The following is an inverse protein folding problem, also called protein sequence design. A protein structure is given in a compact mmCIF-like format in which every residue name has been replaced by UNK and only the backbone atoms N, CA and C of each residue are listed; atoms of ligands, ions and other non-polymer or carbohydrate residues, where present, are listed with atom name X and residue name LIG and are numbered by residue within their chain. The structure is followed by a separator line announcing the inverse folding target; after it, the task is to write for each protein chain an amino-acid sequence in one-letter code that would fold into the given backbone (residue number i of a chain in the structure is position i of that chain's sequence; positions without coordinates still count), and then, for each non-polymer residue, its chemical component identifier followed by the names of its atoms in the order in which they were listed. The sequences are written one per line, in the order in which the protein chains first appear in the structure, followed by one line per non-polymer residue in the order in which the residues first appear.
data_IF_358804169145
#
_entry.id   IF_358804169145
#
_cell.length_a   1.000
_cell.length_b   1.000
_cell.length_c   1.000
_cell.angle_alpha   90.00
_cell.angle_beta   90.00
_cell.angle_gamma   90.00
#
_symmetry.space_group_name_H-M   'P 1'
#
loop_
_entity.id
_entity.type
_entity.pdbx_description
1 polymer ?
#
# COMPACT_ATOMS: atom_id res chain seq x y z
N UNK A 1 11.82 30.00 25.34
CA UNK A 1 13.20 29.28 25.28
C UNK A 1 13.65 28.52 23.87
N UNK A 2 14.18 28.25 23.33
CA UNK A 2 14.40 27.34 21.84
C UNK A 2 14.64 26.03 22.43
N UNK A 3 15.22 25.52 23.61
CA UNK A 3 15.33 24.35 24.07
C UNK A 3 14.02 23.78 24.36
N UNK A 4 13.14 24.24 24.90
CA UNK A 4 11.78 24.24 25.56
C UNK A 4 10.63 23.91 23.95
N UNK A 5 11.24 24.99 23.08
CA UNK A 5 10.74 24.74 21.83
C UNK A 5 10.65 23.42 21.35
N UNK A 6 11.94 23.03 21.09
CA UNK A 6 12.77 22.35 20.45
C UNK A 6 12.35 20.73 21.03
N UNK A 7 11.86 20.80 22.39
CA UNK A 7 11.54 19.61 23.43
C UNK A 7 9.96 19.38 23.13
N UNK A 8 9.37 20.53 22.84
CA UNK A 8 7.67 20.23 22.39
C UNK A 8 7.74 20.13 21.19
N UNK A 9 8.25 20.20 19.99
CA UNK A 9 8.29 19.47 18.55
C UNK A 9 8.34 18.35 18.69
N UNK A 10 9.76 17.79 19.36
CA UNK A 10 9.99 16.79 19.58
C UNK A 10 9.15 15.57 20.20
N UNK A 11 8.20 15.82 20.95
CA UNK A 11 7.43 15.48 21.48
C UNK A 11 5.90 15.58 20.93
N UNK A 12 5.80 15.84 19.58
CA UNK A 12 4.91 16.05 18.64
C UNK A 12 4.71 14.60 17.99
N UNK A 13 3.47 13.95 17.72
CA UNK A 13 3.40 12.52 17.19
C UNK A 13 3.92 12.49 15.76
N UNK A 14 3.67 13.96 14.97
CA UNK A 14 4.10 13.57 13.34
C UNK A 14 5.92 14.17 13.60
N UNK A 15 6.76 14.23 14.24
CA UNK A 15 8.11 14.74 14.35
C UNK A 15 8.82 13.63 15.09
N UNK A 16 9.29 13.03 13.47
CA UNK A 16 10.55 11.72 13.87
C UNK A 16 11.82 12.23 14.63
N UNK A 17 12.20 13.95 13.98
CA UNK A 17 13.52 14.46 15.01
C UNK A 17 13.32 15.69 14.47
N UNK A 18 13.84 16.50 15.41
CA UNK A 18 14.89 18.04 15.27
C UNK A 18 15.97 18.00 15.34
N UNK A 19 16.48 19.44 14.45
CA UNK A 19 18.10 19.68 14.45
C UNK A 19 17.80 21.26 14.73
N UNK A 20 18.56 21.70 15.59
CA UNK A 20 18.31 22.73 16.00
C UNK A 20 19.77 23.74 15.19
N UNK A 21 19.43 24.26 14.09
CA UNK A 21 20.77 25.34 13.84
C UNK A 21 20.99 26.26 14.01
N UNK A 22 22.23 26.87 14.41
CA UNK A 22 22.26 27.98 15.17
C UNK A 22 22.82 29.14 13.86
N UNK A 23 22.60 30.35 14.36
CA UNK A 23 23.05 31.40 13.55
C UNK A 23 24.40 30.92 13.09
N UNK A 24 25.39 30.92 13.05
CA UNK A 24 26.70 30.43 12.96
C UNK A 24 26.70 28.92 12.16
N UNK A 25 26.47 27.79 12.27
CA UNK A 25 25.94 26.48 11.51
C UNK A 25 25.21 26.89 10.17
N UNK A 26 24.57 27.65 10.44
CA UNK A 26 23.96 28.22 8.81
C UNK A 26 24.53 28.69 8.06
N UNK A 27 25.05 29.94 8.57
CA UNK A 27 26.38 30.70 8.09
C UNK A 27 27.43 29.77 7.34
N UNK A 28 28.08 28.83 7.91
CA UNK A 28 29.27 28.09 7.89
C UNK A 28 28.34 27.21 6.82
N UNK A 29 27.18 26.49 6.83
CA UNK A 29 26.33 25.98 5.56
C UNK A 29 26.36 26.17 4.34
N UNK A 30 25.66 27.64 4.39
CA UNK A 30 25.50 28.25 3.09
C UNK A 30 27.03 28.80 2.89
N UNK A 31 27.58 28.90 3.09
CA UNK A 31 29.13 29.60 2.57
C UNK A 31 29.97 28.21 2.23
N UNK A 32 29.94 27.17 2.70
CA UNK A 32 30.09 25.65 1.85
C UNK A 32 29.54 25.83 0.80
N UNK A 33 28.00 25.97 0.58
CA UNK A 33 26.89 25.90 -0.65
C UNK A 33 27.39 26.83 -1.47
N UNK A 34 27.73 28.10 -1.98
CA UNK A 34 27.95 28.99 -2.49
C UNK A 34 29.61 28.64 -2.92
N UNK A 35 30.39 28.55 -2.15
CA UNK A 35 31.88 28.63 -1.98
C UNK A 35 32.45 29.93 -1.84
N UNK A 36 31.79 30.70 -1.43
CA UNK A 36 32.57 32.22 -1.24
C UNK A 36 31.59 32.79 0.66
N UNK A 37 32.70 33.64 0.65
CA UNK A 37 31.72 34.18 1.92
C UNK A 37 31.35 34.94 2.24
N UNK A 38 29.94 35.52 2.11
CA UNK A 38 28.78 35.85 2.11
C UNK A 38 28.55 36.82 3.38
N UNK A 39 29.41 36.53 4.51
CA UNK A 39 29.59 37.20 5.45
C UNK A 39 30.60 38.81 5.46
N UNK A 40 31.60 38.60 4.39
CA UNK A 40 32.34 39.40 4.36
C UNK A 40 31.89 40.49 3.40
N UNK A 41 31.12 40.12 2.38
CA UNK A 41 29.89 40.66 1.39
C UNK A 41 29.72 41.86 2.19
N UNK A 42 28.44 41.22 3.62
CA UNK A 42 27.68 42.12 3.63
C UNK A 42 28.06 42.88 4.77
N UNK A 43 29.42 42.65 5.38
CA UNK A 43 29.40 43.10 6.79
C UNK A 43 28.65 42.56 8.10
N UNK A 44 27.81 41.65 7.90
CA UNK A 44 27.22 41.22 8.97
C UNK A 44 26.27 39.79 8.84
N UNK A 45 25.77 38.76 9.48
CA UNK A 45 25.16 37.51 9.23
C UNK A 45 23.41 38.30 9.61
N UNK A 46 23.13 37.83 8.04
CA UNK A 46 21.75 38.11 8.16
C UNK A 46 20.48 37.29 8.47
N UNK A 47 21.19 36.35 8.40
CA UNK A 47 20.51 34.40 9.17
C UNK A 47 20.07 34.17 10.04
N UNK A 48 19.19 33.90 10.12
CA UNK A 48 18.02 33.39 11.78
C UNK A 48 18.45 32.14 11.86
N UNK A 49 18.30 31.74 13.40
CA UNK A 49 18.95 30.86 13.59
C UNK A 49 17.25 29.53 13.29
N UNK A 50 17.46 28.36 12.62
CA UNK A 50 16.27 27.89 12.39
C UNK A 50 16.26 26.18 12.95
N UNK A 51 15.12 25.71 13.27
CA UNK A 51 14.96 24.36 13.58
C UNK A 51 14.42 23.46 12.46
N UNK A 52 15.25 22.61 12.13
CA UNK A 52 15.25 21.68 10.82
C UNK A 52 14.19 20.45 11.35
N UNK A 53 13.06 19.95 10.81
CA UNK A 53 12.12 19.61 11.64
C UNK A 53 11.73 17.88 10.35
N UNK A 54 12.08 17.19 10.67
CA UNK A 54 11.82 16.13 10.02
C UNK A 54 10.57 14.84 10.25
N UNK A 55 9.58 14.99 9.34
CA UNK A 55 8.19 14.14 9.59
C UNK A 55 8.47 12.91 9.36
N UNK A 56 7.63 12.23 10.43
CA UNK A 56 7.15 10.65 9.89
C UNK A 56 6.78 10.48 8.71
N UNK A 57 6.78 9.71 7.46
CA UNK A 57 6.30 9.43 6.41
C UNK A 57 5.03 9.48 6.20
N UNK A 58 3.97 9.29 7.11
CA UNK A 58 2.48 9.46 7.37
C UNK A 58 1.60 10.46 7.22
N UNK A 59 2.73 11.73 7.68
CA UNK A 59 2.50 13.17 7.96
C UNK A 59 3.44 13.94 6.65
N UNK A 60 3.97 13.46 5.38
CA UNK A 60 4.69 13.81 4.63
C UNK A 60 3.62 13.76 3.45
N UNK A 61 2.83 13.96 3.80
CA UNK A 61 1.94 14.60 2.63
C UNK A 61 1.00 16.07 2.81
N UNK A 62 0.63 16.55 1.32
CA UNK A 62 0.09 18.20 1.44
C UNK A 62 -0.82 18.39 2.12
N UNK A 63 -1.66 17.43 2.51
CA UNK A 63 -2.96 17.92 3.89
C UNK A 63 -2.08 18.09 4.78
N UNK A 64 -1.40 17.02 5.51
CA UNK A 64 -0.88 16.87 6.99
C UNK A 64 0.00 18.28 6.82
N UNK A 65 1.10 18.16 6.14
CA UNK A 65 2.11 19.57 6.42
C UNK A 65 1.12 20.54 5.73
N UNK A 66 0.26 21.02 5.69
CA UNK A 66 -0.94 22.38 5.52
C UNK A 66 -1.18 22.56 7.16
N UNK A 67 -1.54 21.46 7.78
CA UNK A 67 -2.10 21.53 9.26
C UNK A 67 -1.01 21.29 10.06
N UNK A 68 0.37 20.88 9.72
CA UNK A 68 1.14 21.24 10.44
C UNK A 68 2.06 22.35 10.53
N UNK A 69 2.00 22.87 9.38
CA UNK A 69 2.56 24.60 9.44
C UNK A 69 1.78 25.43 10.13
N UNK A 70 0.46 25.63 10.04
CA UNK A 70 -1.07 25.86 10.80
C UNK A 70 -0.64 25.80 11.83
N UNK A 71 -0.28 24.73 12.20
CA UNK A 71 0.16 24.53 14.02
C UNK A 71 1.17 25.20 14.80
N UNK A 72 2.58 24.75 13.58
CA UNK A 72 3.80 25.83 14.20
C UNK A 72 3.29 27.41 13.94
N UNK A 73 2.38 28.20 13.13
CA UNK A 73 2.14 29.25 13.18
C UNK A 73 1.68 30.04 14.42
N UNK A 74 0.93 29.10 15.31
CA UNK A 74 0.50 29.37 16.57
C UNK A 74 1.25 29.40 17.38
N UNK A 75 2.54 29.28 17.46
CA UNK A 75 3.78 29.37 18.46
C UNK A 75 4.41 30.96 17.99
N UNK A 76 4.32 32.33 19.09
CA UNK A 76 4.98 33.17 18.90
C UNK A 76 6.20 33.35 18.76
N UNK A 77 6.92 32.45 19.24
CA UNK A 77 8.40 32.06 18.63
C UNK A 77 8.84 31.69 17.28
N UNK A 78 7.55 31.25 16.96
CA UNK A 78 7.77 30.86 15.37
C UNK A 78 7.81 31.96 14.17
N UNK A 79 8.68 32.38 13.59
CA UNK A 79 8.54 33.97 12.78
C UNK A 79 8.07 33.20 11.48
N UNK A 80 8.73 32.17 10.82
CA UNK A 80 8.29 31.58 9.22
C UNK A 80 8.34 30.44 9.32
N UNK A 81 7.96 29.25 8.72
CA UNK A 81 7.66 28.08 8.40
C UNK A 81 8.15 28.03 7.26
N UNK A 82 9.55 27.21 6.76
CA UNK A 82 9.62 27.43 4.94
C UNK A 82 9.64 26.14 4.73
N UNK A 83 9.04 25.67 3.48
CA UNK A 83 9.30 24.29 3.06
C UNK A 83 8.81 24.64 1.44
N UNK A 84 9.16 23.64 0.51
CA UNK A 84 9.04 23.71 -0.74
C UNK A 84 7.58 23.38 -1.22
N UNK A 85 6.78 23.80 -1.15
CA UNK A 85 4.90 23.58 -1.26
C UNK A 85 5.27 22.90 -2.28
N UNK A 86 5.67 23.77 -3.93
CA UNK A 86 5.32 23.10 -4.83
C UNK A 86 6.15 21.81 -5.31
N UNK A 87 6.97 21.57 -4.66
CA UNK A 87 7.80 19.99 -4.84
C UNK A 87 7.12 19.35 -3.78
N UNK A 88 6.52 19.09 -2.79
CA UNK A 88 5.79 18.37 -2.52
C UNK A 88 4.28 17.83 -2.75
N UNK A 89 3.83 19.10 -3.28
CA UNK A 89 2.88 18.72 -3.60
C UNK A 89 3.01 17.75 -5.05
N UNK A 90 4.10 18.54 -5.49
CA UNK A 90 4.45 17.25 -7.20
C UNK A 90 4.44 16.26 -7.23
N UNK A 91 5.29 16.01 -6.12
CA UNK A 91 5.56 14.54 -5.21
C UNK A 91 4.20 13.75 -4.71
N UNK A 92 3.83 14.34 -4.12
CA UNK A 92 2.22 13.75 -4.09
C UNK A 92 1.43 13.83 -5.13
N UNK A 93 1.21 14.33 -6.01
CA UNK A 93 0.16 14.37 -7.07
C UNK A 93 0.76 13.42 -7.98
N UNK A 94 2.04 12.92 -7.78
CA UNK A 94 2.62 12.61 -9.12
C UNK A 94 2.63 10.99 -8.52
N UNK A 95 2.70 11.05 -7.05
CA UNK A 95 2.78 9.38 -6.63
C UNK A 95 1.01 8.81 -6.59
N UNK A 96 0.27 9.96 -6.11
CA UNK A 96 -1.48 9.87 -6.62
C UNK A 96 -2.06 9.28 -7.70
N UNK A 97 -1.55 9.97 -8.91
CA UNK A 97 -1.58 9.50 -10.09
C UNK A 97 -1.16 8.02 -10.73
N UNK A 98 0.09 7.72 -9.98
CA UNK A 98 1.11 6.73 -10.18
C UNK A 98 -0.24 5.31 -9.67
N UNK A 99 -0.40 5.11 -8.40
CA UNK A 99 -1.42 4.62 -7.21
C UNK A 99 -2.87 4.44 -7.84
N UNK A 100 -3.08 5.56 -8.64
CA UNK A 100 -4.35 5.35 -9.30
C UNK A 100 -4.21 4.15 -10.68
N UNK A 101 -3.37 4.90 -10.87
CA UNK A 101 -3.43 3.83 -12.92
C UNK A 101 -3.17 2.29 -12.23
N UNK A 102 -2.24 2.18 -11.23
CA UNK A 102 -1.98 0.77 -10.79
C UNK A 102 -2.79 0.22 -10.13
N UNK A 103 -4.09 1.22 -8.88
CA UNK A 103 -5.22 0.33 -8.45
C UNK A 103 -6.18 -0.03 -9.78
N UNK A 104 -6.47 0.76 -10.63
CA UNK A 104 -7.19 0.63 -11.87
C UNK A 104 -6.51 -0.54 -12.84
N UNK A 105 -5.60 -0.90 -13.33
CA UNK A 105 -4.63 -1.98 -13.75
C UNK A 105 -4.88 -3.22 -13.20
N UNK A 106 -4.36 -3.37 -11.13
CA UNK A 106 -4.81 -4.16 -10.79
C UNK A 106 -6.37 -4.81 -10.62
N UNK A 107 -7.27 -3.78 -10.64
CA UNK A 107 -8.53 -4.04 -10.54
C UNK A 107 -8.99 -4.92 -12.07
N UNK A 108 -8.32 -4.32 -13.34
CA UNK A 108 -8.86 -5.12 -14.45
C UNK A 108 -8.13 -6.57 -14.40
N UNK A 109 -7.08 -6.93 -13.63
CA UNK A 109 -6.64 -8.09 -13.74
C UNK A 109 -7.63 -8.99 -13.44
N UNK A 110 -7.49 -8.43 -11.91
CA UNK A 110 -8.59 -8.78 -10.95
C UNK A 110 -10.30 -9.74 -11.79
N UNK A 111 -10.37 -8.57 -12.34
CA UNK A 111 -11.59 -8.94 -13.14
C UNK A 111 -11.46 -10.26 -14.12
N UNK A 112 -10.37 -10.29 -15.08
CA UNK A 112 -9.74 -11.13 -15.73
C UNK A 112 -9.22 -12.81 -15.07
N UNK A 113 -8.50 -12.77 -13.77
CA UNK A 113 -8.67 -13.65 -12.67
C UNK A 113 -10.04 -14.30 -12.30
N UNK A 114 -11.16 -13.55 -12.13
CA UNK A 114 -12.38 -14.06 -11.75
C UNK A 114 -13.06 -15.08 -13.10
N UNK A 115 -12.73 -13.96 -14.30
CA UNK A 115 -13.26 -14.81 -15.45
C UNK A 115 -12.64 -16.20 -15.74
N UNK A 116 -11.36 -16.20 -15.77
CA UNK A 116 -10.58 -17.07 -16.03
C UNK A 116 -10.36 -18.24 -15.31
N UNK A 117 -10.78 -18.29 -13.46
CA UNK A 117 -11.70 -19.31 -12.65
C UNK A 117 -12.87 -19.60 -12.88
N UNK A 118 -13.56 -18.57 -13.24
CA UNK A 118 -15.15 -19.13 -13.89
C UNK A 118 -15.28 -20.43 -14.92
N UNK A 119 -14.42 -20.10 -16.13
CA UNK A 119 -14.08 -20.59 -17.38
C UNK A 119 -13.59 -21.62 -16.59
N UNK A 120 -12.36 -22.12 -15.52
CA UNK A 120 -11.87 -23.78 -15.79
C UNK A 120 -12.72 -24.14 -14.75
N UNK A 121 -13.71 -23.51 -14.37
CA UNK A 121 -14.52 -24.62 -13.17
C UNK A 121 -15.49 -24.56 -13.75
N UNK A 122 -16.34 -24.21 -15.13
CA UNK A 122 -17.41 -24.47 -16.01
C UNK A 122 -16.87 -25.80 -16.55
N UNK A 123 -15.83 -26.00 -17.32
CA UNK A 123 -15.03 -26.96 -17.80
C UNK A 123 -14.52 -27.91 -16.79
N UNK A 124 -14.68 -27.96 -15.83
CA UNK A 124 -13.80 -29.17 -14.56
C UNK A 124 -15.71 -29.24 -14.21
N UNK A 125 -16.78 -28.69 -14.54
CA UNK A 125 -18.16 -29.22 -13.98
C UNK A 125 -18.70 -30.15 -15.02
N UNK A 126 -18.05 -29.48 -16.66
CA UNK A 126 -18.85 -29.88 -17.55
C UNK A 126 -18.01 -31.69 -18.02
N UNK A 127 -16.55 -30.98 -17.84
CA UNK A 127 -16.06 -33.00 -17.90
C UNK A 127 -16.70 -33.99 -17.13
N UNK A 128 -17.16 -33.24 -15.57
CA UNK A 128 -17.79 -34.68 -15.01
C UNK A 128 -19.74 -34.39 -14.72
N UNK A 129 -20.17 -33.98 -15.95
CA UNK A 129 -21.50 -34.42 -16.39
C UNK A 129 -22.26 -35.17 -15.70
N UNK A 130 -21.87 -36.61 -16.06
CA UNK A 130 -22.49 -37.78 -16.22
C UNK A 130 -22.67 -37.64 -14.50
N UNK A 131 -21.29 -37.81 -13.54
CA UNK A 131 -21.13 -37.99 -12.23
C UNK A 131 -22.31 -37.00 -11.68
N UNK A 132 -22.42 -35.61 -12.08
CA UNK A 132 -23.47 -34.66 -11.52
C UNK A 132 -25.06 -35.33 -11.88
N UNK A 133 -24.98 -35.88 -13.22
CA UNK A 133 -26.31 -36.15 -13.20
C UNK A 133 -26.42 -37.67 -12.57
N UNK A 134 -26.01 -38.11 -12.60
CA UNK A 134 -25.88 -39.54 -11.93
C UNK A 134 -26.75 -39.02 -10.44
N UNK A 135 -25.76 -38.08 -9.93
CA UNK A 135 -26.01 -37.85 -8.26
C UNK A 135 -27.54 -37.28 -8.12
N UNK A 136 -27.48 -36.77 -9.45
CA UNK A 136 -28.97 -35.62 -9.16
C UNK A 136 -30.27 -36.31 -9.22
N UNK A 137 -30.03 -37.95 -10.01
CA UNK A 137 -30.74 -39.01 -10.11
C UNK A 137 -31.38 -39.78 -8.88
N UNK A 138 -30.09 -39.84 -8.06
CA UNK A 138 -30.22 -40.49 -6.83
C UNK A 138 -30.83 -39.28 -5.62
N UNK A 139 -31.17 -38.32 -5.96
CA UNK A 139 -31.54 -36.98 -5.29
C UNK A 139 -30.63 -36.38 -4.38
N UNK A 140 -29.20 -36.37 -4.42
CA UNK A 140 -28.47 -35.37 -4.05
C UNK A 140 -29.18 -34.08 -3.89
N UNK A 141 -29.07 -33.26 -3.18
CA UNK A 141 -29.20 -31.83 -3.00
C UNK A 141 -27.72 -31.18 -3.61
N UNK A 142 -28.20 -30.06 -4.28
CA UNK A 142 -27.07 -29.09 -4.98
C UNK A 142 -25.78 -28.85 -3.94
N UNK A 143 -26.04 -28.48 -2.61
CA UNK A 143 -24.92 -28.39 -1.79
C UNK A 143 -24.12 -29.64 -1.45
N UNK A 144 -24.61 -31.12 -1.65
CA UNK A 144 -23.73 -31.77 -1.64
C UNK A 144 -23.13 -32.53 -3.19
N UNK A 145 -23.49 -31.90 -3.96
CA UNK A 145 -22.48 -31.58 -5.47
C UNK A 145 -21.17 -30.81 -5.49
N UNK A 146 -21.87 -29.85 -5.23
CA UNK A 146 -20.88 -28.30 -4.87
C UNK A 146 -19.86 -28.32 -3.94
N UNK A 147 -19.70 -29.32 -2.71
CA UNK A 147 -19.00 -28.97 -1.41
C UNK A 147 -17.54 -29.44 -2.14
N UNK A 148 -17.54 -30.85 -2.83
CA UNK A 148 -16.07 -31.02 -3.14
C UNK A 148 -15.65 -30.04 -4.19
N UNK A 149 -15.99 -29.63 -4.97
CA UNK A 149 -15.38 -28.34 -5.80
C UNK A 149 -14.95 -27.15 -4.72
N UNK A 150 -15.65 -26.48 -4.37
CA UNK A 150 -15.41 -25.84 -2.87
C UNK A 150 -14.53 -26.25 -1.93
N UNK A 151 -14.12 -27.33 -1.44
CA UNK A 151 -13.13 -27.74 -0.63
C UNK A 151 -11.62 -27.78 -1.97
N UNK A 152 -11.88 -27.91 -2.97
CA UNK A 152 -10.72 -27.95 -3.68
C UNK A 152 -10.43 -26.84 -4.38
N UNK A 153 -11.18 -25.50 -4.44
CA UNK A 153 -11.43 -24.29 -4.66
C UNK A 153 -10.35 -23.62 -3.25
N UNK A 154 -10.32 -23.78 -2.15
CA UNK A 154 -10.05 -23.61 -1.23
C UNK A 154 -8.74 -23.51 -0.61
N UNK A 155 -8.47 -25.09 -1.17
CA UNK A 155 -6.86 -25.75 -1.30
C UNK A 155 -6.08 -25.48 -2.62
N UNK A 156 -6.74 -24.50 -3.41
CA UNK A 156 -6.00 -24.02 -4.63
C UNK A 156 -5.44 -22.67 -4.40
N UNK A 157 -6.77 -22.04 -3.39
CA UNK A 157 -6.59 -20.58 -2.98
C UNK A 157 -5.48 -20.41 -2.01
N UNK A 158 -5.33 -21.52 -1.05
CA UNK A 158 -4.46 -21.48 -0.11
C UNK A 158 -2.84 -21.58 -0.83
N UNK A 159 -2.96 -22.61 -1.71
CA UNK A 159 -1.37 -22.80 -2.86
C UNK A 159 -1.10 -21.43 -3.28
N UNK A 160 -2.12 -20.93 -4.08
CA UNK A 160 -1.77 -19.74 -4.83
C UNK A 160 -1.39 -18.58 -3.85
N UNK A 161 -1.88 -18.33 -2.28
CA UNK A 161 -1.57 -17.52 -1.73
C UNK A 161 -0.21 -17.86 -0.93
N UNK A 162 0.34 -18.83 -0.65
CA UNK A 162 1.66 -19.16 -0.50
C UNK A 162 2.49 -18.86 -1.57
N UNK A 163 2.29 -18.59 -2.63
CA UNK A 163 3.17 -18.62 -3.94
C UNK A 163 3.23 -17.21 -4.14
N UNK A 164 2.11 -16.63 -3.97
CA UNK A 164 2.05 -14.84 -4.18
C UNK A 164 2.55 -14.39 -2.94
N UNK A 165 2.68 -14.87 -1.51
CA UNK A 165 3.47 -13.97 -0.37
C UNK A 165 4.80 -14.58 -0.82
N UNK A 166 5.43 -15.42 -1.39
CA UNK A 166 6.66 -16.16 -2.18
C UNK A 166 7.71 -15.06 -2.68
N UNK A 167 6.53 -14.72 -4.13
CA UNK A 167 7.32 -13.56 -4.94
C UNK A 167 6.89 -12.25 -4.61
N UNK A 168 5.98 -12.13 -3.48
CA UNK A 168 6.55 -10.62 -2.94
C UNK A 168 7.32 -10.76 -1.68
N UNK A 169 7.66 -11.79 -1.52
CA UNK A 169 8.82 -11.72 -0.56
C UNK A 169 10.42 -11.24 -1.47
N UNK A 170 10.13 -12.07 -2.60
CA UNK A 170 11.42 -11.77 -3.09
C UNK A 170 11.74 -10.73 -4.05
N UNK A 171 10.18 -9.94 -4.51
CA UNK A 171 10.12 -8.84 -5.06
C UNK A 171 10.56 -7.13 -3.64
N UNK A 172 10.05 -7.77 -2.26
CA UNK A 172 10.58 -6.93 -1.58
C UNK A 172 12.48 -6.87 -1.53
N UNK A 173 12.53 -8.15 -1.63
CA UNK A 173 13.66 -8.14 -0.79
C UNK A 173 14.87 -7.24 -2.16
N UNK A 174 14.46 -8.07 -3.39
CA UNK A 174 15.46 -6.98 -4.17
C UNK A 174 15.04 -5.95 -4.13
N UNK A 175 13.87 -4.87 -4.30
CA UNK A 175 13.83 -3.78 -3.89
C UNK A 175 14.32 -3.01 -3.01
N UNK A 176 14.62 -3.67 -1.42
CA UNK A 176 15.27 -3.31 -0.68
C UNK A 176 16.96 -3.21 -1.02
N UNK A 177 16.96 -4.15 -1.83
CA UNK A 177 18.98 -3.71 -2.64
C UNK A 177 18.82 -2.88 -3.19
N UNK A 178 18.12 -2.25 -3.74
CA UNK A 178 18.11 -1.34 -4.81
C UNK A 178 17.71 0.17 -4.33
N UNK A 179 17.05 0.23 -3.21
CA UNK A 179 16.29 1.38 -2.65
C UNK A 179 16.53 0.87 -1.31
N UNK A 180 17.56 1.37 -0.90
CA UNK A 180 17.99 1.18 0.62
C UNK A 180 16.99 1.83 1.64
N UNK A 181 16.05 2.86 1.10
CA UNK A 181 15.66 3.74 1.47
C UNK A 181 13.96 3.85 1.62
N UNK A 182 14.01 3.01 0.87
CA UNK A 182 12.14 3.00 -0.28
C UNK A 182 11.39 2.16 0.60
N UNK A 183 12.21 0.75 1.12
CA UNK A 183 11.17 -0.63 2.06
C UNK A 183 11.94 -1.23 2.87
N UNK A 184 11.92 -0.81 3.86
CA UNK A 184 12.16 -1.51 5.45
C UNK A 184 11.60 -2.52 5.72
N UNK A 185 12.08 -3.55 5.85
CA UNK A 185 11.80 -4.49 6.86
C UNK A 185 11.33 -3.95 8.23
N UNK A 186 11.17 -3.39 8.82
CA UNK A 186 11.08 -2.94 10.22
C UNK A 186 9.75 -2.79 10.80
N UNK A 187 8.92 -2.71 9.33
CA UNK A 187 7.41 -2.58 10.19
C UNK A 187 6.82 -4.09 10.03
N UNK A 188 7.20 -4.87 10.71
CA UNK A 188 7.26 -6.24 10.34
C UNK A 188 5.46 -6.70 10.66
N UNK A 189 4.58 -5.72 11.77
CA UNK A 189 2.97 -5.58 11.97
C UNK A 189 2.85 -5.39 10.12
N UNK A 190 2.85 -3.83 9.77
CA UNK A 190 2.61 -4.19 8.45
C UNK A 190 2.49 -5.09 7.49
N UNK A 191 3.82 -5.59 7.20
CA UNK A 191 3.96 -6.76 6.38
C UNK A 191 3.30 -7.90 7.31
N UNK A 192 3.01 -8.58 8.19
CA UNK A 192 2.51 -9.82 8.20
C UNK A 192 1.14 -9.46 8.29
N UNK A 193 0.38 -8.43 8.23
CA UNK A 193 -0.97 -8.03 8.46
C UNK A 193 -1.38 -8.13 6.61
N UNK A 194 -0.32 -7.41 6.12
CA UNK A 194 -0.07 -8.00 4.55
C UNK A 194 -0.52 -9.15 4.43
N UNK A 195 0.39 -9.83 4.51
CA UNK A 195 0.64 -11.63 3.97
C UNK A 195 -1.05 -12.47 5.13
N UNK A 196 -1.52 -11.50 5.42
CA UNK A 196 -2.90 -12.54 6.38
C UNK A 196 -3.49 -12.06 5.78
N UNK A 197 -3.74 -11.07 4.84
CA UNK A 197 -4.99 -10.27 4.02
C UNK A 197 -4.84 -11.05 2.81
N UNK A 198 -3.40 -11.29 2.41
CA UNK A 198 -3.66 -11.96 0.66
C UNK A 198 -3.97 -13.29 0.97
N UNK A 199 -3.86 -13.81 1.89
CA UNK A 199 -4.44 -15.19 2.29
C UNK A 199 -5.56 -15.35 2.69
N UNK A 200 -6.55 -14.68 3.39
CA UNK A 200 -7.77 -14.30 3.58
C UNK A 200 -8.21 -14.66 2.13
N UNK A 201 -8.19 -13.38 1.18
CA UNK A 201 -8.52 -12.52 0.14
C UNK A 201 -8.46 -13.93 -0.63
N UNK A 202 -7.61 -14.54 -0.93
CA UNK A 202 -6.83 -15.69 -1.82
C UNK A 202 -7.57 -16.96 -1.86
N UNK A 203 -7.98 -17.16 -0.79
CA UNK A 203 -9.08 -18.19 -0.08
C UNK A 203 -10.83 -17.89 -0.65
N UNK A 204 -11.15 -16.65 0.39
CA UNK A 204 -12.48 -16.40 -0.01
C UNK A 204 -12.82 -15.91 -2.06
N UNK A 205 -11.49 -15.47 -2.29
CA UNK A 205 -12.17 -15.41 -4.09
C UNK A 205 -12.46 -16.66 -4.59
N UNK A 206 -11.45 -17.11 -4.88
CA UNK A 206 -11.69 -18.56 -4.84
C UNK A 206 -12.32 -19.30 -4.39
N UNK A 207 -13.04 -19.70 -3.43
CA UNK A 207 -14.48 -20.13 -2.87
C UNK A 207 -15.52 -19.54 -3.55
N UNK A 208 -15.46 -17.96 -3.09
CA UNK A 208 -16.76 -17.28 -3.93
C UNK A 208 -17.28 -17.46 -5.34
N UNK A 209 -15.68 -17.08 -6.33
CA UNK A 209 -15.90 -17.79 -7.62
C UNK A 209 -16.28 -19.26 -7.61
N UNK A 210 -15.98 -19.99 -7.58
CA UNK A 210 -16.08 -21.03 -7.54
C UNK A 210 -17.48 -21.85 -6.77
N UNK A 211 -18.27 -21.06 -6.16
CA UNK A 211 -19.47 -21.47 -5.72
C UNK A 211 -20.21 -20.63 -6.68
N UNK A 212 -20.38 -19.17 -6.77
CA UNK A 212 -20.99 -18.51 -8.30
C UNK A 212 -21.03 -19.42 -10.02
N UNK A 213 -19.75 -19.98 -9.91
CA UNK A 213 -19.90 -20.65 -11.07
C UNK A 213 -20.52 -22.41 -10.77
N UNK A 214 -20.31 -22.55 -10.29
CA UNK A 214 -20.76 -24.78 -9.75
C UNK A 214 -22.45 -24.09 -9.50
N UNK A 215 -22.93 -23.45 -8.81
CA UNK A 215 -24.41 -22.79 -8.30
C UNK A 215 -25.09 -22.93 -9.88
N UNK A 216 -24.24 -21.84 -11.09
CA UNK A 216 -25.17 -21.63 -12.23
C UNK A 216 -25.39 -22.46 -12.78
N UNK A 217 -24.20 -23.60 -12.89
CA UNK A 217 -24.25 -24.60 -13.98
C UNK A 217 -25.24 -25.68 -12.99
N UNK A 218 -25.20 -26.03 -11.49
CA UNK A 218 -26.73 -26.76 -11.39
C UNK A 218 -27.71 -26.31 -11.50
N UNK A 219 -28.11 -25.06 -11.33
CA UNK A 219 -29.73 -24.16 -11.73
C UNK A 219 -29.76 -24.14 -13.17
N UNK A 220 -29.09 -25.05 -13.83
CA UNK A 220 -29.36 -25.15 -15.38
C UNK A 220 -29.60 -26.20 -15.64
N UNK A 221 -31.34 -26.59 -16.34
CA UNK A 221 -31.75 -27.69 -16.75
C UNK A 221 -31.21 -28.66 -17.35
N UNK A 222 -31.11 -29.80 -17.13
CA UNK A 222 -30.45 -30.90 -17.58
C UNK A 222 -30.77 -30.89 -18.79
N UNK A 223 -31.72 -30.66 -19.68
CA UNK A 223 -32.47 -30.92 -20.99
C UNK A 223 -31.88 -29.90 -21.98
N UNK A 224 -31.26 -28.93 -21.54
CA UNK A 224 -30.22 -28.17 -22.40
C UNK A 224 -28.99 -28.39 -22.52
N UNK A 225 -28.60 -30.04 -22.22
CA UNK A 225 -26.77 -30.23 -22.41
C UNK A 225 -26.73 -31.21 -23.54
N UNK A 226 -27.76 -31.31 -23.96
CA UNK A 226 -28.06 -32.17 -25.50
C UNK A 226 -28.47 -31.43 -26.78
N UNK A 227 -28.63 -30.64 -26.69
CA UNK A 227 -28.74 -29.47 -27.79
C UNK A 227 -27.60 -28.61 -27.88
#
# INVERSE_FOLDING_TARGET
DVRQLQKNLDASVFVKSTKYITREEAANELKDELGEDFIEFLGYNPLLASIEVHLYADYANSDSILVIENHFKQFEQIKEVFYQKSLVNLVNENVKKISLIILTFSGLLFLIAIALINNTIRLSVYSKRFIINTMQLVGATRGFIRRPFLYRSALHGIIAAIFAIGLLVGVMYFAQKEFNEIISFQDIEIVGFLFFCVLIIGIVINWISTFFAVSKFLRMNVDKLYY
#
